data_IF_394574001378
#
_entry.id   IF_394574001378
#
_cell.length_a   1.000
_cell.length_b   1.000
_cell.length_c   1.000
_cell.angle_alpha   90.00
_cell.angle_beta   90.00
_cell.angle_gamma   90.00
#
_symmetry.space_group_name_H-M   'P 1'
#
loop_
_entity.id
_entity.type
_entity.pdbx_description
1 polymer ?
#
# COMPACT_ATOMS: atom_id res chain seq x y z
N UNK A 1 -12.57 26.44 15.08
CA UNK A 1 -12.51 25.51 13.85
C UNK A 1 -13.05 24.08 15.08
N UNK A 2 -14.29 23.71 14.03
CA UNK A 2 -15.17 21.97 14.48
C UNK A 2 -14.15 21.06 13.91
N UNK A 3 -14.88 19.70 14.33
CA UNK A 3 -14.64 18.54 13.53
C UNK A 3 -15.17 18.37 12.29
N UNK A 4 -17.09 19.04 12.53
CA UNK A 4 -17.47 19.66 11.43
C UNK A 4 -17.13 20.16 9.75
N UNK A 5 -16.49 20.96 10.37
CA UNK A 5 -15.36 22.09 9.15
C UNK A 5 -14.38 21.26 8.81
N UNK A 6 -13.85 20.10 9.61
CA UNK A 6 -12.43 19.43 8.95
C UNK A 6 -13.17 18.50 8.23
N UNK A 7 -14.59 17.72 8.50
CA UNK A 7 -15.54 16.66 7.44
C UNK A 7 -15.82 17.34 6.68
N UNK A 8 -16.13 19.09 6.28
CA UNK A 8 -16.10 19.72 5.47
C UNK A 8 -15.13 19.73 4.37
N UNK A 9 -13.90 19.76 4.50
CA UNK A 9 -12.97 19.86 4.34
C UNK A 9 -11.96 18.87 3.24
N UNK A 10 -12.43 17.59 3.85
CA UNK A 10 -12.23 16.66 3.63
C UNK A 10 -12.90 16.21 2.41
N UNK A 11 -14.13 16.58 2.49
CA UNK A 11 -15.25 16.03 1.83
C UNK A 11 -15.18 16.95 0.66
N UNK A 12 -14.83 17.89 0.42
CA UNK A 12 -14.33 18.78 -0.89
C UNK A 12 -13.26 18.61 -1.69
N UNK A 13 -12.41 18.10 -0.97
CA UNK A 13 -10.87 17.99 -1.81
C UNK A 13 -11.32 16.78 -2.52
N UNK A 14 -12.22 15.42 -1.83
CA UNK A 14 -12.58 14.20 -2.77
C UNK A 14 -13.66 14.57 -3.37
N UNK A 15 -14.28 14.97 -3.12
CA UNK A 15 -15.54 15.50 -4.63
C UNK A 15 -14.86 16.28 -5.64
N UNK A 16 -14.34 17.09 -5.39
CA UNK A 16 -13.29 18.43 -6.27
C UNK A 16 -14.33 19.22 -6.60
N UNK A 17 -15.60 19.41 -6.20
CA UNK A 17 -16.62 20.38 -6.28
C UNK A 17 -17.27 20.42 -5.18
N UNK A 18 -17.59 22.04 -4.67
CA UNK A 18 -18.52 22.67 -3.72
C UNK A 18 -20.04 21.94 -3.71
N UNK A 19 -20.88 21.88 -5.11
CA UNK A 19 -21.72 21.41 -5.16
C UNK A 19 -22.25 20.16 -4.94
N UNK A 20 -21.24 18.90 -5.44
CA UNK A 20 -20.85 17.61 -5.30
C UNK A 20 -20.74 16.94 -3.47
N UNK A 21 -19.97 18.45 -3.01
CA UNK A 21 -19.62 17.75 -1.38
C UNK A 21 -20.61 18.10 -0.83
N UNK A 22 -21.68 19.27 -1.24
CA UNK A 22 -22.86 19.19 -0.33
C UNK A 22 -24.24 18.35 -0.31
N UNK A 23 -23.93 17.93 -1.63
CA UNK A 23 -24.77 16.89 -1.88
C UNK A 23 -24.52 15.69 -1.34
N UNK A 24 -23.45 15.19 -1.12
CA UNK A 24 -22.98 14.24 0.06
C UNK A 24 -22.95 14.31 1.35
N UNK A 25 -22.96 15.81 1.65
CA UNK A 25 -22.95 15.88 3.16
C UNK A 25 -24.49 16.54 3.40
N UNK A 26 -25.62 16.38 2.67
CA UNK A 26 -26.63 16.46 2.52
C UNK A 26 -26.88 17.99 3.20
N UNK A 27 -26.21 18.93 2.69
CA UNK A 27 -26.86 20.87 3.28
C UNK A 27 -26.45 21.50 1.81
N UNK A 28 -27.11 22.82 1.95
CA UNK A 28 -27.43 23.74 1.13
C UNK A 28 -25.67 24.18 0.72
N UNK A 29 -25.53 24.06 -0.24
CA UNK A 29 -23.79 24.58 -1.32
C UNK A 29 -23.47 26.28 -0.21
N UNK A 30 -24.57 26.95 -0.32
CA UNK A 30 -24.00 28.09 0.31
C UNK A 30 -23.78 27.97 1.89
N UNK A 31 -24.21 27.17 2.72
CA UNK A 31 -24.03 26.58 3.88
C UNK A 31 -22.68 26.05 4.09
N UNK A 32 -22.17 25.33 3.35
CA UNK A 32 -20.82 24.66 3.64
C UNK A 32 -20.13 25.68 2.40
N UNK A 33 -20.40 26.49 1.51
CA UNK A 33 -19.03 27.97 1.67
C UNK A 33 -19.03 28.55 2.50
N UNK A 34 -20.10 29.49 3.02
CA UNK A 34 -19.82 30.34 4.34
C UNK A 34 -18.64 29.28 5.73
N UNK A 35 -19.20 28.05 5.96
CA UNK A 35 -18.16 27.41 7.04
C UNK A 35 -17.25 27.55 6.73
N UNK A 36 -16.60 27.10 5.23
CA UNK A 36 -15.02 27.03 4.72
C UNK A 36 -14.17 28.47 4.70
N UNK A 37 -14.98 29.46 4.02
CA UNK A 37 -14.94 30.94 4.66
C UNK A 37 -14.30 31.39 5.97
N UNK A 38 -15.10 31.25 6.76
CA UNK A 38 -15.03 30.78 8.24
C UNK A 38 -13.95 30.41 9.17
N UNK A 39 -13.80 29.07 8.08
CA UNK A 39 -12.23 28.10 9.06
C UNK A 39 -11.23 28.90 8.34
N UNK A 40 -11.22 29.32 6.86
CA UNK A 40 -10.11 29.99 6.10
C UNK A 40 -9.49 31.04 6.94
N UNK A 41 -11.20 32.02 7.35
CA UNK A 41 -10.45 33.41 7.96
C UNK A 41 -9.92 33.01 9.40
N UNK A 42 -10.40 32.18 9.78
CA UNK A 42 -9.71 31.45 11.79
C UNK A 42 -8.36 31.39 11.42
N UNK A 43 -7.61 30.37 10.65
CA UNK A 43 -6.79 29.84 10.00
C UNK A 43 -5.55 30.86 9.54
N UNK A 44 -6.52 32.12 8.95
CA UNK A 44 -5.56 32.88 8.28
C UNK A 44 -5.10 31.94 7.27
N UNK A 45 -5.28 31.04 6.32
CA UNK A 45 -4.81 30.51 4.99
C UNK A 45 -6.01 30.50 4.08
N UNK A 46 -5.73 30.18 2.67
CA UNK A 46 -6.68 29.63 2.11
C UNK A 46 -6.32 28.35 1.24
N UNK A 47 -7.57 27.78 1.87
CA UNK A 47 -7.44 26.49 2.05
C UNK A 47 -7.92 25.64 0.45
N UNK A 48 -8.43 26.39 -0.43
CA UNK A 48 -9.19 25.89 -1.90
C UNK A 48 -9.10 27.20 -2.81
N UNK A 49 -8.34 27.13 -3.60
CA UNK A 49 -8.89 27.46 -5.00
C UNK A 49 -10.37 27.05 -5.61
N UNK A 50 -10.77 28.12 -6.05
CA UNK A 50 -11.84 27.68 -6.64
C UNK A 50 -12.18 28.77 -8.29
N UNK A 51 -12.87 27.75 -9.15
CA UNK A 51 -12.81 28.08 -10.05
C UNK A 51 -14.47 27.75 -11.03
N UNK A 52 -14.44 28.00 -12.25
CA UNK A 52 -15.51 27.24 -13.29
C UNK A 52 -15.34 26.08 -12.96
N UNK A 53 -14.33 25.69 -13.25
CA UNK A 53 -14.35 24.17 -13.61
C UNK A 53 -14.07 23.18 -12.08
N UNK A 54 -13.93 23.97 -10.48
CA UNK A 54 -13.99 23.51 -9.38
C UNK A 54 -13.00 23.45 -8.82
N UNK A 55 -12.97 22.73 -7.69
CA UNK A 55 -12.25 23.27 -6.46
C UNK A 55 -10.88 22.47 -6.65
N UNK A 56 -9.80 23.04 -5.87
CA UNK A 56 -8.25 22.68 -5.91
C UNK A 56 -7.71 23.10 -5.03
N UNK A 57 -6.90 22.62 -4.46
CA UNK A 57 -6.03 22.58 -3.29
C UNK A 57 -4.99 23.72 -3.36
N UNK A 58 -5.16 24.71 -2.39
CA UNK A 58 -3.71 25.56 -2.47
C UNK A 58 -2.47 24.40 -2.00
N UNK A 59 -1.31 24.90 -1.96
CA UNK A 59 -0.26 24.18 -1.18
C UNK A 59 -0.22 24.63 0.54
N UNK A 60 -0.92 25.10 0.55
CA UNK A 60 -1.57 25.40 2.52
C UNK A 60 -2.55 24.50 2.92
N UNK A 61 -3.30 24.66 1.72
CA UNK A 61 -4.24 23.64 2.03
C UNK A 61 -4.19 22.04 1.72
N UNK A 62 -3.31 21.99 0.99
CA UNK A 62 -2.95 20.36 0.73
C UNK A 62 -2.25 20.24 2.48
N UNK A 63 -1.35 21.08 2.81
CA UNK A 63 -0.52 20.59 4.08
C UNK A 63 -1.38 20.46 4.91
N UNK A 64 -2.65 21.52 5.24
CA UNK A 64 -3.37 21.37 6.46
C UNK A 64 -4.85 20.46 6.13
N UNK A 65 -4.21 19.47 4.87
CA UNK A 65 -5.69 18.60 5.01
C UNK A 65 -4.99 17.37 5.17
N UNK A 66 -3.43 16.92 5.49
CA UNK A 66 -2.94 16.13 5.68
C UNK A 66 -3.13 15.74 7.36
N UNK A 67 -2.93 16.89 8.19
CA UNK A 67 -3.04 16.98 9.18
C UNK A 67 -4.55 17.00 9.76
N UNK A 68 -5.30 17.35 9.11
CA UNK A 68 -7.24 17.60 9.10
C UNK A 68 -7.78 16.04 8.90
N UNK A 69 -6.92 15.13 7.84
CA UNK A 69 -7.22 13.74 8.26
C UNK A 69 -6.63 12.74 9.24
N UNK A 70 -5.84 13.19 9.57
CA UNK A 70 -5.05 12.38 11.07
C UNK A 70 -5.66 12.73 12.06
N UNK A 71 -6.36 14.10 12.71
CA UNK A 71 -7.51 14.47 13.65
C UNK A 71 -8.83 13.61 13.67
N UNK A 72 -9.10 13.85 12.24
CA UNK A 72 -10.61 12.97 11.60
C UNK A 72 -10.35 11.71 11.77
N UNK A 73 -9.55 10.31 11.32
CA UNK A 73 -9.38 9.23 11.61
C UNK A 73 -9.15 8.83 13.20
N UNK A 74 -8.25 9.96 14.26
CA UNK A 74 -8.31 9.40 15.70
C UNK A 74 -9.61 9.88 16.01
N UNK A 75 -10.28 10.80 15.33
CA UNK A 75 -11.89 10.87 16.25
C UNK A 75 -12.47 9.58 15.74
N UNK A 76 -12.61 9.52 14.29
CA UNK A 76 -13.80 7.78 13.71
C UNK A 76 -13.05 6.77 14.67
N UNK A 77 -11.40 6.87 14.91
CA UNK A 77 -11.45 5.11 15.89
C UNK A 77 -12.01 5.64 17.36
N UNK A 78 -11.93 6.94 18.07
CA UNK A 78 -12.93 7.29 19.39
C UNK A 78 -14.36 6.37 19.13
N UNK A 79 -14.52 7.06 17.63
CA UNK A 79 -16.53 7.26 18.21
C UNK A 79 -16.12 5.71 18.04
N UNK A 80 -15.44 4.84 17.32
CA UNK A 80 -15.45 3.04 16.71
C UNK A 80 -15.36 2.88 18.32
N UNK A 81 -14.71 3.13 19.17
CA UNK A 81 -14.54 2.17 20.51
C UNK A 81 -15.36 2.59 21.13
N UNK A 82 -15.86 4.23 20.76
CA UNK A 82 -16.99 4.39 22.35
C UNK A 82 -18.06 4.41 22.36
N UNK A 83 -18.19 4.84 20.82
CA UNK A 83 -19.95 5.77 20.18
C UNK A 83 -20.79 4.81 20.17
N UNK A 84 -22.05 5.27 20.48
CA UNK A 84 -23.49 4.34 20.08
C UNK A 84 -23.76 3.86 18.20
N UNK A 85 -23.16 4.93 17.73
CA UNK A 85 -23.30 4.82 16.46
C UNK A 85 -22.95 3.33 15.09
N UNK A 86 -24.13 2.54 15.33
CA UNK A 86 -23.66 1.97 14.65
C UNK A 86 -23.54 1.86 13.00
N UNK A 87 -24.21 2.70 12.40
CA UNK A 87 -24.30 3.25 10.86
C UNK A 87 -23.74 3.63 9.85
N UNK A 88 -22.21 3.63 10.84
CA UNK A 88 -21.44 4.62 9.83
C UNK A 88 -20.56 3.74 8.77
N UNK A 89 -20.22 3.86 7.47
CA UNK A 89 -19.85 2.84 6.37
C UNK A 89 -18.28 2.83 6.82
N UNK A 90 -17.76 1.87 7.32
CA UNK A 90 -16.39 1.78 7.92
C UNK A 90 -15.75 1.99 6.41
N UNK A 91 -14.52 2.57 6.66
CA UNK A 91 -13.65 2.99 5.88
C UNK A 91 -12.37 2.28 5.71
N UNK A 92 -11.67 1.48 4.93
CA UNK A 92 -10.31 1.60 5.18
C UNK A 92 -9.42 1.09 3.95
N UNK A 93 -7.79 0.92 4.11
CA UNK A 93 -7.76 1.10 2.62
C UNK A 93 -5.80 0.62 2.97
N UNK A 94 -5.51 -0.32 2.18
CA UNK A 94 -4.28 -1.08 1.83
C UNK A 94 -3.80 -0.18 0.37
N UNK A 95 -2.32 0.04 0.51
CA UNK A 95 -1.75 0.18 -0.72
C UNK A 95 -0.77 -1.06 -0.62
N UNK A 96 -0.08 -1.59 -1.74
CA UNK A 96 0.99 -2.81 -1.62
C UNK A 96 1.61 -2.93 -2.66
N UNK A 97 2.69 -3.08 -2.52
CA UNK A 97 3.44 -4.05 -3.70
C UNK A 97 2.87 -5.16 -4.35
N UNK A 98 3.39 -5.39 -5.57
CA UNK A 98 2.65 -7.18 -6.34
C UNK A 98 2.74 -8.12 -5.18
N UNK A 99 2.21 -8.18 -3.89
CA UNK A 99 1.93 -9.32 -2.73
C UNK A 99 1.05 -10.35 -2.73
N UNK A 100 1.00 -11.55 -2.88
CA UNK A 100 -0.22 -12.35 -3.01
C UNK A 100 -0.73 -12.53 -1.55
N UNK A 101 -0.10 -12.29 -0.61
CA UNK A 101 -0.33 -12.88 0.60
C UNK A 101 -0.78 -11.83 1.17
N UNK A 102 -0.63 -10.44 1.16
CA UNK A 102 -1.19 -9.06 1.08
C UNK A 102 -2.58 -8.79 0.73
N UNK A 103 -2.73 -9.12 0.00
CA UNK A 103 -4.36 -9.79 -0.83
C UNK A 103 -5.55 -10.93 -0.30
N UNK A 104 -4.32 -11.78 -0.21
CA UNK A 104 -5.29 -13.12 1.07
C UNK A 104 -5.53 -12.57 1.98
N UNK A 105 -4.31 -11.79 2.55
CA UNK A 105 -4.72 -11.50 4.07
C UNK A 105 -6.15 -10.63 4.09
N UNK A 106 -6.23 -9.78 3.28
CA UNK A 106 -7.27 -8.38 3.02
C UNK A 106 -8.56 -9.64 2.67
N UNK A 107 -8.61 -10.35 2.17
CA UNK A 107 -9.86 -11.57 1.76
C UNK A 107 -10.48 -12.07 3.11
N UNK A 108 -9.14 -12.43 4.12
CA UNK A 108 -9.43 -13.06 5.25
C UNK A 108 -10.21 -12.19 5.96
N UNK A 109 -9.18 -11.16 6.37
CA UNK A 109 -9.88 -9.81 6.74
C UNK A 109 -11.57 -9.09 6.47
N UNK A 110 -12.14 -9.66 4.98
CA UNK A 110 -13.04 -8.98 4.70
C UNK A 110 -14.41 -9.79 5.51
N UNK A 111 -13.80 -11.40 4.81
CA UNK A 111 -14.49 -12.60 5.64
C UNK A 111 -14.90 -12.56 6.85
N UNK A 112 -14.01 -11.71 8.15
CA UNK A 112 -14.25 -11.60 9.41
C UNK A 112 -15.51 -10.47 9.49
N UNK A 113 -15.73 -10.11 8.74
CA UNK A 113 -16.45 -8.60 9.13
C UNK A 113 -18.13 -9.44 9.06
N UNK A 114 -18.46 -9.00 9.94
CA UNK A 114 -20.29 -9.17 10.06
C UNK A 114 -20.64 -7.83 9.73
N UNK A 115 -20.22 -6.51 8.86
CA UNK A 115 -20.84 -5.27 8.66
C UNK A 115 -21.77 -5.28 7.41
N UNK A 116 -22.80 -4.79 7.52
CA UNK A 116 -23.78 -4.54 6.49
C UNK A 116 -23.66 -3.42 5.88
N UNK A 117 -22.73 -2.53 5.92
CA UNK A 117 -21.88 -1.35 4.98
C UNK A 117 -20.79 -1.03 5.56
N UNK A 118 -19.37 -1.28 4.21
CA UNK A 118 -18.15 -1.04 4.23
C UNK A 118 -17.99 -0.70 2.83
N UNK A 119 -16.43 0.26 3.10
CA UNK A 119 -15.81 0.87 1.89
C UNK A 119 -14.16 0.41 2.07
N UNK A 120 -13.98 -0.93 2.20
CA UNK A 120 -12.26 -1.36 1.80
C UNK A 120 -11.95 -1.62 0.14
N UNK A 121 -10.80 -0.93 0.59
CA UNK A 121 -9.72 -0.99 -0.82
C UNK A 121 -8.26 -1.53 -0.70
N UNK A 122 -8.09 -2.40 -1.53
CA UNK A 122 -6.74 -2.80 -1.52
C UNK A 122 -6.50 -2.21 -2.95
N UNK A 123 -4.52 -1.70 -3.07
CA UNK A 123 -4.24 -1.19 -4.28
C UNK A 123 -2.80 -2.19 -4.17
N UNK A 124 -3.10 -2.89 -5.48
CA UNK A 124 -1.42 -3.07 -6.26
C UNK A 124 -0.86 -2.07 -7.06
N UNK A 125 0.21 -1.30 -6.48
CA UNK A 125 0.55 -0.28 -6.86
C UNK A 125 2.61 -0.07 -6.78
N UNK A 126 2.77 0.97 -7.72
CA UNK A 126 4.05 1.14 -7.31
C UNK A 126 4.61 1.65 -6.35
N UNK A 127 6.21 1.56 -6.12
CA UNK A 127 6.16 1.34 -4.48
C UNK A 127 6.35 2.79 -4.06
N UNK A 128 6.62 4.06 -4.79
CA UNK A 128 6.27 5.60 -4.47
C UNK A 128 4.79 5.62 -4.00
N UNK A 129 4.30 5.11 -5.23
CA UNK A 129 2.29 5.37 -4.97
C UNK A 129 2.00 4.60 -3.78
N UNK A 130 2.52 3.37 -3.10
CA UNK A 130 2.57 3.09 -1.98
C UNK A 130 2.78 3.90 -0.68
N UNK A 131 3.91 4.75 -1.05
CA UNK A 131 4.41 5.35 0.35
C UNK A 131 3.55 6.83 0.12
N UNK A 132 3.13 7.28 -0.94
CA UNK A 132 2.23 8.63 -1.09
C UNK A 132 1.07 8.45 -0.49
N UNK A 133 0.90 7.19 -1.05
CA UNK A 133 -1.16 7.07 -0.37
C UNK A 133 -1.04 6.56 1.04
N UNK A 134 -0.15 6.24 1.58
CA UNK A 134 -0.07 6.20 3.56
C UNK A 134 0.26 7.38 3.73
N UNK A 135 1.21 7.94 3.29
CA UNK A 135 1.83 9.36 3.21
C UNK A 135 0.22 10.52 3.61
N UNK A 136 -0.54 10.27 2.13
CA UNK A 136 -1.49 11.34 2.16
C UNK A 136 -2.76 10.48 3.15
N UNK A 137 -3.05 9.20 3.76
CA UNK A 137 -3.98 9.23 4.12
C UNK A 137 -4.93 8.60 3.44
N UNK A 138 -4.48 8.25 2.61
CA UNK A 138 -5.64 7.31 1.67
C UNK A 138 -5.68 5.77 1.77
N UNK A 139 -4.12 5.24 2.31
CA UNK A 139 -4.85 4.04 2.84
C UNK A 139 -4.14 4.12 3.70
N UNK A 140 -4.23 3.53 4.82
CA UNK A 140 -3.83 3.03 6.31
C UNK A 140 -2.45 2.47 6.29
N UNK A 141 -2.68 1.59 5.96
CA UNK A 141 -1.14 0.44 5.92
C UNK A 141 -0.69 0.56 4.63
N UNK A 142 0.71 0.15 4.31
CA UNK A 142 1.16 0.27 3.08
C UNK A 142 2.20 -0.75 3.14
N UNK A 143 2.56 -1.77 2.40
CA UNK A 143 3.32 -3.01 2.00
C UNK A 143 4.41 -2.72 0.85
N UNK A 144 5.51 -2.84 1.68
CA UNK A 144 6.49 -2.70 0.73
C UNK A 144 7.97 -3.44 1.49
N UNK A 145 8.86 -4.07 0.50
CA UNK A 145 10.00 -4.59 1.12
C UNK A 145 11.24 -3.43 1.32
N UNK A 146 12.45 -3.52 1.98
CA UNK A 146 13.58 -3.35 1.95
C UNK A 146 14.94 -4.35 1.80
N UNK A 147 15.95 -3.87 0.99
CA UNK A 147 16.95 -4.60 1.12
C UNK A 147 18.51 -3.41 1.05
N UNK A 148 19.47 -3.92 1.48
CA UNK A 148 20.69 -3.11 1.34
C UNK A 148 20.77 -1.94 0.34
N UNK A 149 20.26 -2.70 -0.92
CA UNK A 149 20.64 -1.60 -2.18
C UNK A 149 19.52 -0.30 -2.18
N UNK A 150 18.00 -0.61 -1.49
CA UNK A 150 17.17 0.42 -1.65
C UNK A 150 16.48 1.04 -0.59
N UNK A 151 17.39 0.21 0.65
CA UNK A 151 17.29 0.80 2.07
C UNK A 151 17.47 2.15 2.50
N UNK A 152 18.13 2.97 1.64
CA UNK A 152 18.97 4.67 2.21
C UNK A 152 18.12 5.53 1.34
N UNK A 153 17.20 4.98 0.31
CA UNK A 153 16.26 6.01 -0.55
C UNK A 153 15.29 5.54 0.24
N UNK A 154 14.56 4.81 -0.05
CA UNK A 154 13.34 4.64 0.50
C UNK A 154 12.99 5.22 2.01
N UNK A 155 13.93 5.05 2.92
CA UNK A 155 14.15 5.53 4.38
C UNK A 155 14.08 6.91 4.22
N UNK A 156 14.40 7.60 3.26
CA UNK A 156 14.94 9.14 3.00
C UNK A 156 13.52 9.46 2.61
N UNK A 157 12.58 8.66 2.19
CA UNK A 157 11.47 9.14 1.48
C UNK A 157 10.44 9.21 2.86
N UNK A 158 10.75 7.65 3.53
CA UNK A 158 9.34 7.43 4.73
C UNK A 158 9.82 8.28 6.01
N UNK A 159 11.10 9.40 5.70
CA UNK A 159 11.55 10.31 7.04
C UNK A 159 10.58 11.07 7.02
N UNK A 160 11.08 11.84 5.22
CA UNK A 160 10.24 13.19 4.87
C UNK A 160 8.77 12.91 4.94
N UNK A 161 8.29 11.74 4.62
CA UNK A 161 6.74 12.06 4.67
C UNK A 161 5.97 11.26 6.20
N UNK A 162 6.60 11.28 7.03
CA UNK A 162 6.67 11.16 8.70
C UNK A 162 5.90 9.30 8.76
N UNK A 163 6.62 8.91 7.94
CA UNK A 163 6.12 7.26 7.96
C UNK A 163 7.19 6.67 8.54
N UNK A 164 6.52 5.50 9.30
CA UNK A 164 7.59 4.42 9.69
C UNK A 164 7.11 3.05 9.18
N UNK A 165 8.82 2.55 8.94
CA UNK A 165 8.50 1.20 8.52
C UNK A 165 8.38 0.08 9.76
N UNK A 166 7.59 -1.06 9.45
CA UNK A 166 7.58 -1.97 10.81
C UNK A 166 8.36 -3.44 10.19
N UNK A 167 9.02 -3.85 10.18
CA UNK A 167 9.48 -5.20 9.48
C UNK A 167 8.52 -6.88 9.85
N UNK A 168 8.32 -7.54 8.83
CA UNK A 168 7.46 -8.32 9.54
C UNK A 168 8.34 -9.84 9.01
N UNK A 169 9.07 -10.09 7.84
CA UNK A 169 9.45 -11.51 7.49
C UNK A 169 10.98 -11.25 6.70
N UNK A 170 11.67 -11.44 6.49
CA UNK A 170 13.19 -11.37 5.59
C UNK A 170 12.80 -12.74 5.04
N UNK A 171 12.65 -12.70 3.43
CA UNK A 171 13.15 -13.26 2.54
C UNK A 171 14.05 -13.42 1.71
N UNK A 172 14.58 -14.71 1.36
CA UNK A 172 15.77 -14.95 0.13
C UNK A 172 15.50 -14.82 -1.39
N UNK A 173 16.06 -14.76 -2.12
CA UNK A 173 15.54 -14.81 -3.82
C UNK A 173 14.87 -15.81 -4.27
N UNK A 174 13.92 -16.30 -4.89
CA UNK A 174 13.21 -16.78 -5.63
C UNK A 174 12.96 -16.40 -7.30
N UNK A 175 12.70 -17.72 -8.04
CA UNK A 175 12.26 -17.52 -9.44
C UNK A 175 11.16 -17.72 -9.22
N UNK A 176 10.79 -16.89 -9.83
CA UNK A 176 8.73 -17.16 -10.27
C UNK A 176 8.55 -17.49 -11.39
N UNK A 177 8.33 -18.50 -11.61
CA UNK A 177 8.17 -18.88 -13.17
C UNK A 177 6.44 -19.86 -12.93
N UNK A 178 5.99 -20.22 -14.25
CA UNK A 178 5.19 -21.20 -14.75
C UNK A 178 5.71 -22.40 -14.24
N UNK A 179 4.42 -23.17 -14.09
CA UNK A 179 4.75 -24.74 -13.79
C UNK A 179 5.31 -25.55 -15.30
N UNK A 180 5.02 -25.40 -16.12
CA UNK A 180 5.56 -25.78 -17.48
C UNK A 180 6.88 -25.32 -17.90
N UNK A 181 7.59 -24.32 -17.51
CA UNK A 181 8.99 -24.01 -17.52
C UNK A 181 9.73 -24.53 -17.50
N UNK A 182 10.88 -24.73 -18.44
CA UNK A 182 11.80 -25.76 -18.64
C UNK A 182 12.85 -25.58 -17.36
N UNK A 183 13.15 -24.77 -17.03
CA UNK A 183 13.55 -25.28 -15.24
C UNK A 183 12.60 -24.87 -14.13
N UNK A 184 11.63 -24.90 -14.32
CA UNK A 184 10.48 -25.38 -13.19
C UNK A 184 11.06 -26.97 -12.13
N UNK A 185 11.71 -27.77 -12.97
CA UNK A 185 11.69 -29.03 -11.78
C UNK A 185 13.09 -28.31 -11.74
N UNK A 186 13.98 -27.48 -11.20
CA UNK A 186 15.03 -27.67 -11.08
C UNK A 186 15.17 -27.10 -9.22
N UNK A 187 16.26 -27.96 -8.94
CA UNK A 187 16.24 -27.55 -7.48
C UNK A 187 16.60 -26.43 -7.02
N UNK A 188 17.44 -25.42 -7.66
CA UNK A 188 17.97 -24.11 -7.55
C UNK A 188 17.84 -23.49 -8.99
N UNK A 189 17.90 -22.32 -8.97
CA UNK A 189 17.87 -21.86 -10.79
C UNK A 189 18.90 -20.70 -10.14
N UNK A 190 20.34 -20.51 -11.42
CA UNK A 190 21.19 -19.55 -11.35
C UNK A 190 20.90 -18.38 -12.57
N UNK A 191 21.86 -17.47 -12.22
CA UNK A 191 21.87 -16.01 -13.76
C UNK A 191 22.01 -16.79 -15.02
N UNK A 192 23.04 -17.41 -15.05
CA UNK A 192 23.44 -18.30 -16.23
C UNK A 192 22.37 -18.83 -16.82
N UNK A 193 21.62 -19.64 -16.10
CA UNK A 193 20.73 -20.32 -16.64
C UNK A 193 19.71 -19.75 -17.18
N UNK A 194 19.34 -18.38 -16.66
CA UNK A 194 18.03 -17.41 -16.49
C UNK A 194 18.40 -16.43 -18.24
N UNK A 195 19.50 -16.32 -18.29
CA UNK A 195 20.05 -15.52 -19.94
C UNK A 195 18.94 -15.64 -20.94
N UNK A 196 18.66 -17.17 -21.17
CA UNK A 196 17.96 -17.39 -22.13
C UNK A 196 16.15 -16.66 -22.38
N UNK A 197 15.53 -16.52 -21.44
CA UNK A 197 14.59 -16.41 -20.92
C UNK A 197 14.26 -15.17 -20.60
N UNK A 198 13.02 -14.40 -20.90
CA UNK A 198 13.01 -13.18 -20.39
C UNK A 198 12.61 -12.80 -18.86
N UNK A 199 13.39 -11.84 -18.24
CA UNK A 199 12.97 -11.23 -16.87
C UNK A 199 11.75 -10.10 -17.12
N UNK A 200 10.84 -10.84 -16.46
CA UNK A 200 9.54 -9.60 -16.31
C UNK A 200 9.80 -8.89 -14.98
N UNK A 201 9.74 -7.64 -15.02
CA UNK A 201 9.60 -6.52 -13.76
C UNK A 201 8.02 -5.98 -13.97
N UNK A 202 7.76 -5.22 -12.57
CA UNK A 202 6.90 -4.43 -12.80
C UNK A 202 7.40 -3.18 -12.86
N UNK A 203 6.66 -2.22 -13.82
CA UNK A 203 7.07 -0.72 -13.89
C UNK A 203 6.59 0.50 -12.84
N UNK A 204 7.88 0.79 -12.61
CA UNK A 204 8.01 2.03 -11.74
C UNK A 204 8.24 3.23 -11.78
N UNK A 205 7.65 3.53 -13.07
CA UNK A 205 7.61 4.87 -13.34
C UNK A 205 9.31 5.33 -13.91
N UNK A 206 9.69 6.52 -13.83
CA UNK A 206 10.19 7.65 -14.43
C UNK A 206 11.77 7.12 -13.93
N UNK A 207 13.15 8.31 -14.51
CA UNK A 207 14.23 7.74 -14.45
C UNK A 207 15.27 7.02 -12.84
N UNK A 208 14.31 7.05 -12.19
CA UNK A 208 15.23 6.33 -10.66
C UNK A 208 14.78 5.74 -10.21
N UNK A 209 13.81 4.31 -10.80
CA UNK A 209 13.22 3.22 -10.64
C UNK A 209 14.26 2.13 -9.94
N UNK A 210 15.06 2.04 -10.21
CA UNK A 210 15.88 0.87 -9.69
C UNK A 210 15.61 0.71 -8.42
N UNK A 211 15.73 1.90 -7.34
CA UNK A 211 15.66 2.22 -5.92
C UNK A 211 14.07 1.69 -5.57
N UNK A 212 13.45 1.72 -6.42
CA UNK A 212 11.47 1.43 -5.90
C UNK A 212 11.76 -0.18 -6.83
N UNK A 213 12.28 -0.85 -7.97
CA UNK A 213 12.18 -2.21 -8.03
C UNK A 213 11.36 -2.73 -6.94
N UNK A 214 10.37 -3.42 -7.75
CA UNK A 214 9.72 -4.89 -6.94
C UNK A 214 10.57 -6.00 -6.42
N UNK A 215 10.96 -6.17 -7.55
CA UNK A 215 11.80 -7.57 -7.70
C UNK A 215 13.30 -7.28 -7.23
N UNK A 216 13.72 -8.41 -6.41
CA UNK A 216 15.30 -7.79 -5.66
C UNK A 216 16.07 -8.43 -6.79
N UNK A 217 17.49 -7.70 -6.93
CA UNK A 217 18.33 -7.66 -7.77
C UNK A 217 18.16 -7.04 -9.20
N UNK A 218 17.17 -6.05 -8.77
CA UNK A 218 16.80 -5.40 -10.10
C UNK A 218 17.96 -4.36 -10.98
N UNK A 219 18.70 -4.57 -10.18
CA UNK A 219 20.42 -3.89 -10.35
C UNK A 219 21.21 -4.56 -11.84
N UNK A 220 21.07 -5.74 -11.30
CA UNK A 220 21.94 -6.82 -12.74
C UNK A 220 21.42 -6.37 -13.84
N UNK A 221 22.58 -6.85 -14.56
CA UNK A 221 22.23 -6.82 -16.05
C UNK A 221 21.48 -8.22 -16.66
N UNK A 222 19.97 -7.79 -17.17
CA UNK A 222 19.18 -8.44 -17.65
C UNK A 222 18.86 -8.48 -19.19
N UNK A 223 19.72 -9.39 -19.86
CA UNK A 223 19.60 -9.55 -21.79
C UNK A 223 18.45 -8.85 -22.30
N UNK A 224 17.43 -9.70 -21.72
CA UNK A 224 15.81 -9.39 -21.86
C UNK A 224 15.17 -9.03 -20.80
N UNK A 225 14.63 -7.97 -20.60
CA UNK A 225 13.53 -7.24 -19.92
C UNK A 225 12.63 -6.74 -20.58
N UNK A 226 11.18 -7.26 -19.81
CA UNK A 226 9.88 -7.28 -20.02
C UNK A 226 9.14 -6.42 -18.78
N UNK A 227 8.63 -4.81 -18.88
CA UNK A 227 7.84 -4.29 -18.12
C UNK A 227 6.69 -4.92 -18.11
N UNK A 228 5.80 -4.75 -17.16
CA UNK A 228 4.17 -5.07 -17.03
C UNK A 228 4.17 -4.40 -15.80
N UNK A 229 2.52 -3.60 -15.99
CA UNK A 229 1.84 -2.78 -15.36
C UNK A 229 1.02 -3.59 -13.96
N UNK A 230 0.60 -4.88 -14.43
CA UNK A 230 -0.68 -5.53 -13.59
C UNK A 230 -0.11 -6.97 -13.58
N UNK A 231 -0.69 -7.55 -12.51
CA UNK A 231 -0.08 -8.91 -12.22
C UNK A 231 -0.81 -9.44 -13.41
N UNK A 232 -2.49 -9.69 -14.00
CA UNK A 232 -2.58 -11.14 -14.97
C UNK A 232 -1.96 -10.76 -15.97
N UNK A 233 -1.10 -9.33 -16.59
CA UNK A 233 -0.53 -9.45 -17.81
C UNK A 233 0.78 -9.96 -17.69
N UNK A 234 1.40 -9.99 -16.15
CA UNK A 234 2.58 -10.74 -16.05
C UNK A 234 2.56 -11.98 -16.04
N UNK A 235 1.65 -12.46 -15.27
CA UNK A 235 0.90 -14.01 -15.38
C UNK A 235 1.33 -14.66 -16.80
N UNK A 236 0.36 -13.47 -17.51
CA UNK A 236 0.06 -14.23 -19.22
C UNK A 236 1.39 -14.29 -19.52
N UNK A 237 2.47 -12.99 -19.69
CA UNK A 237 3.99 -13.63 -20.12
C UNK A 237 4.77 -14.43 -19.56
N UNK A 238 4.52 -14.70 -18.28
CA UNK A 238 4.98 -16.49 -17.80
C UNK A 238 5.14 -17.26 -18.60
N UNK A 239 3.36 -17.80 -19.32
CA UNK A 239 3.09 -18.58 -19.90
C UNK A 239 4.03 -18.01 -21.28
N UNK A 240 3.27 -17.39 -21.38
CA UNK A 240 3.13 -17.13 -23.40
C UNK A 240 4.84 -17.34 -23.60
N UNK A 241 5.62 -16.87 -22.86
CA UNK A 241 7.47 -16.44 -23.26
C UNK A 241 8.22 -17.22 -22.65
N UNK A 242 7.73 -18.59 -21.60
CA UNK A 242 8.76 -18.75 -20.66
C UNK A 242 9.28 -17.66 -19.90
N UNK A 243 8.96 -16.66 -19.47
CA UNK A 243 9.31 -15.61 -18.92
C UNK A 243 9.35 -15.82 -17.37
N UNK A 244 10.13 -15.33 -15.91
CA UNK A 244 9.92 -15.43 -15.00
C UNK A 244 10.09 -13.68 -14.60
N UNK A 245 10.20 -13.91 -13.04
CA UNK A 245 10.31 -12.97 -12.04
C UNK A 245 11.35 -13.25 -10.78
N UNK A 246 11.90 -11.99 -10.58
CA UNK A 246 13.06 -12.25 -9.05
C UNK A 246 12.14 -12.26 -7.52
N UNK A 247 11.55 -12.73 -6.91
CA UNK A 247 10.08 -12.43 -6.03
C UNK A 247 11.14 -13.15 -5.00
N UNK A 248 9.89 -13.11 -3.46
CA UNK A 248 10.45 -13.50 -2.00
C UNK A 248 10.29 -14.90 -1.66
N UNK A 249 9.83 -15.31 -2.94
CA UNK A 249 9.19 -17.03 -2.66
C UNK A 249 7.91 -16.75 -1.94
N UNK A 250 7.56 -16.06 -1.43
CA UNK A 250 5.72 -16.31 -0.93
C UNK A 250 4.99 -15.87 -1.76
N UNK A 251 3.76 -17.46 -2.29
CA UNK A 251 3.20 -17.41 -2.99
C UNK A 251 1.63 -17.72 -2.58
N UNK A 252 0.82 -17.52 -2.72
CA UNK A 252 -0.59 -17.65 -2.40
C UNK A 252 -1.24 -18.33 -3.31
N UNK A 253 -1.00 -19.67 -3.59
CA UNK A 253 -1.12 -20.72 -4.49
C UNK A 253 -3.21 -20.83 -4.19
N UNK A 254 -3.84 -20.55 -3.12
CA UNK A 254 -5.09 -20.21 -3.47
C UNK A 254 -5.55 -19.38 -4.43
N UNK A 255 -5.09 -18.19 -4.13
CA UNK A 255 -4.94 -17.33 -5.32
C UNK A 255 -5.01 -17.04 -6.85
N UNK A 256 -3.22 -17.74 -6.58
CA UNK A 256 -2.25 -17.75 -7.86
C UNK A 256 -2.78 -18.92 -8.81
N UNK A 257 -3.89 -20.02 -8.65
CA UNK A 257 -3.54 -21.57 -8.67
C UNK A 257 -2.04 -21.99 -8.69
N UNK A 258 -2.44 -23.37 -9.22
CA UNK A 258 -1.11 -24.83 -9.16
C UNK A 258 -0.42 -24.42 -10.36
N UNK A 259 -0.81 -23.28 -10.90
CA UNK A 259 0.45 -23.21 -12.65
C UNK A 259 1.66 -22.66 -12.47
N UNK A 260 1.83 -21.33 -10.72
CA UNK A 260 3.04 -21.01 -10.91
C UNK A 260 3.90 -21.73 -9.84
N UNK A 261 4.97 -21.18 -9.38
CA UNK A 261 6.13 -21.95 -8.45
C UNK A 261 7.02 -21.18 -8.66
N UNK A 262 7.67 -21.23 -7.15
CA UNK A 262 9.00 -20.49 -6.65
C UNK A 262 9.87 -21.25 -6.48
N UNK A 263 11.45 -21.29 -7.61
CA UNK A 263 12.46 -22.41 -7.42
C UNK A 263 13.02 -21.32 -6.75
N UNK A 264 13.73 -21.79 -5.41
CA UNK A 264 15.11 -20.96 -4.63
C UNK A 264 15.96 -20.51 -5.84
N UNK A 265 16.51 -19.25 -5.62
CA UNK A 265 17.44 -18.80 -6.87
C UNK A 265 19.00 -18.54 -6.32
N UNK A 266 19.66 -19.50 -6.87
CA UNK A 266 21.19 -19.66 -6.17
C UNK A 266 22.04 -18.27 -7.27
N UNK A 267 22.51 -17.92 -6.06
CA UNK A 267 23.50 -16.51 -6.16
C UNK A 267 24.88 -17.04 -6.85
N UNK A 268 26.00 -16.33 -7.54
CA UNK A 268 27.03 -16.91 -8.26
C UNK A 268 27.72 -16.41 -6.94
N UNK A 269 27.32 -15.30 -6.52
CA UNK A 269 28.39 -14.84 -4.94
C UNK A 269 27.78 -14.39 -3.47
N UNK A 270 28.64 -14.10 -2.63
CA UNK A 270 27.94 -13.51 -1.36
C UNK A 270 27.20 -12.60 -1.62
N UNK A 271 27.89 -11.61 -2.48
CA UNK A 271 27.23 -10.04 -2.48
C UNK A 271 25.87 -10.00 -3.48
N UNK A 272 25.74 -11.60 -4.38
CA UNK A 272 24.42 -11.15 -4.92
C UNK A 272 23.40 -11.66 -3.96
N UNK A 273 23.66 -12.14 -2.62
CA UNK A 273 22.50 -13.28 -1.68
C UNK A 273 21.87 -11.56 -1.35
N UNK A 274 21.17 -10.88 -1.55
CA UNK A 274 20.73 -9.78 -1.31
C UNK A 274 19.12 -10.35 -0.18
N UNK A 275 18.93 -9.93 1.37
CA UNK A 275 18.11 -10.28 2.02
C UNK A 275 16.64 -9.09 1.36
N UNK A 276 15.35 -9.67 1.21
CA UNK A 276 14.53 -9.17 1.03
C UNK A 276 13.92 -8.58 2.51
N UNK A 277 13.91 -7.84 3.47
CA UNK A 277 13.28 -7.44 4.43
C UNK A 277 11.29 -6.77 4.35
N UNK A 278 10.73 -7.60 4.19
CA UNK A 278 9.53 -7.26 3.82
C UNK A 278 8.80 -6.89 4.99
N UNK A 279 7.51 -5.59 4.87
CA UNK A 279 7.14 -4.96 6.12
C UNK A 279 6.14 -4.14 5.84
N UNK A 280 5.63 -3.52 6.59
CA UNK A 280 4.49 -2.59 6.21
C UNK A 280 4.99 -1.25 7.42
N UNK A 281 4.21 0.02 6.34
CA UNK A 281 4.69 0.96 6.27
C UNK A 281 2.87 2.09 7.22
N UNK A 282 3.33 2.60 8.12
CA UNK A 282 2.29 3.66 8.74
C UNK A 282 2.40 4.60 9.07
N UNK A 283 1.71 5.72 8.97
CA UNK A 283 2.15 7.06 9.82
C UNK A 283 2.47 7.32 10.88
N UNK A 284 3.73 7.71 11.34
CA UNK A 284 3.99 7.87 12.26
C UNK A 284 3.18 9.06 13.62
N UNK A 285 3.21 8.44 15.15
CA UNK A 285 2.41 9.01 15.75
C UNK A 285 1.22 9.12 15.38
N UNK A 286 0.65 7.87 14.72
CA UNK A 286 -0.91 7.81 14.36
C UNK A 286 -1.24 6.17 15.06
N UNK A 287 -2.53 5.91 15.66
CA UNK A 287 -2.98 4.65 16.48
C UNK A 287 -3.82 3.94 14.77
N UNK A 288 -3.05 2.73 15.22
CA UNK A 288 -3.80 1.80 13.84
C UNK A 288 -5.02 1.56 14.46
N UNK A 289 -6.28 1.54 13.41
CA UNK A 289 -7.41 1.92 13.61
C UNK A 289 -7.64 0.23 14.42
N UNK A 290 -9.03 -0.77 14.69
CA UNK A 290 -8.76 -1.76 14.61
C UNK A 290 -9.19 -2.57 13.70
N UNK A 291 -9.98 -2.00 12.40
CA UNK A 291 -9.57 -2.96 10.96
C UNK A 291 -8.53 -3.02 10.80
N UNK A 292 -7.19 -2.27 10.89
CA UNK A 292 -5.64 -2.34 10.62
C UNK A 292 -4.86 -2.89 11.05
N UNK A 293 -5.26 -3.40 12.49
CA UNK A 293 -4.62 -3.57 14.18
C UNK A 293 -4.92 -5.38 13.18
N UNK A 294 -6.12 -5.74 12.83
CA UNK A 294 -6.79 -6.74 12.54
C UNK A 294 -6.19 -7.53 11.00
N UNK A 295 -6.15 -6.54 10.17
CA UNK A 295 -5.59 -6.98 9.33
C UNK A 295 -3.94 -7.30 9.06
N UNK A 296 -3.15 -6.32 9.87
CA UNK A 296 -1.60 -6.85 10.29
C UNK A 296 -1.56 -8.09 10.87
N UNK A 297 -2.74 -8.63 11.57
CA UNK A 297 -2.77 -10.34 12.33
C UNK A 297 -2.86 -11.15 11.26
N UNK A 298 -3.55 -10.64 10.34
CA UNK A 298 -4.28 -11.48 9.33
C UNK A 298 -2.77 -11.71 8.71
N UNK A 299 -2.05 -11.08 7.76
CA UNK A 299 -0.60 -10.86 7.59
C UNK A 299 0.36 -12.08 8.13
N UNK A 300 0.64 -11.41 9.66
CA UNK A 300 1.48 -12.30 10.55
C UNK A 300 0.44 -13.39 10.42
N UNK A 301 -0.12 -14.17 10.93
CA UNK A 301 -0.94 -15.62 10.37
C UNK A 301 -1.00 -16.39 9.19
N UNK A 302 -0.78 -15.69 8.31
CA UNK A 302 -0.70 -16.37 7.27
C UNK A 302 1.08 -16.46 7.10
N UNK A 303 1.89 -15.54 7.46
CA UNK A 303 3.11 -15.86 7.60
C UNK A 303 4.02 -16.42 8.52
N UNK A 304 3.14 -17.09 9.22
CA UNK A 304 3.61 -18.23 10.46
C UNK A 304 4.60 -17.65 11.59
N UNK A 305 4.03 -15.85 11.92
CA UNK A 305 4.72 -15.10 12.74
C UNK A 305 4.40 -15.17 14.13
N UNK A 306 4.65 -15.78 14.81
CA UNK A 306 4.16 -16.27 16.04
C UNK A 306 4.61 -14.93 17.19
N UNK A 307 3.21 -14.04 18.01
CA UNK A 307 3.83 -13.14 18.62
C UNK A 307 4.36 -13.45 20.09
N UNK A 308 5.28 -13.11 20.29
CA UNK A 308 5.01 -13.37 21.89
C UNK A 308 4.38 -12.66 22.42
N UNK A 309 3.05 -13.11 23.32
CA UNK A 309 1.91 -12.24 23.98
C UNK A 309 3.00 -11.90 24.94
N UNK A 310 3.31 -10.54 24.62
CA UNK A 310 3.51 -9.12 25.87
C UNK A 310 2.63 -9.10 26.54
N UNK A 311 2.39 -9.42 27.86
CA UNK A 311 0.98 -8.92 28.35
C UNK A 311 0.33 -8.07 28.64
N UNK A 312 -0.69 -7.21 27.65
CA UNK A 312 -1.27 -6.33 27.85
C UNK A 312 -2.75 -6.88 28.05
N UNK A 313 -2.75 -8.08 28.73
CA UNK A 313 -4.33 -8.28 29.23
C UNK A 313 -4.47 -7.85 31.10
N UNK A 314 -4.66 -6.27 31.32
CA UNK A 314 -4.98 -6.07 32.70
C UNK A 314 -5.86 -4.40 32.36
N UNK A 315 -6.85 -4.23 32.89
CA UNK A 315 -7.76 -3.62 32.60
C UNK A 315 -8.66 -2.87 32.06
#
# INVERSE_FOLDING_TARGET
MTLQQLHYAITIAEAGSLNKAAEILYIAQPSLTSSMQELEKELGITIFYRSGRGVSLTQDGAEFLLYVRQVYNQYESLMDKYGKSQNLKKKFGVSTQHYSFAVKAFVELVKSFDISQYEFAIRETKTRDVISDVANMKSEIGILYLSDFNRAAINKLLRTNNLAFHRLIDCRAYVYLWSGHPLAKNEYITFDELRDYPCLSFEQGDASSFYFAEEILSTNEYPRIIKANDRATMLNLMIGLNGYTLCSGIICEELNGDDYLAVPFKADSVEDSSIMEIGYITKQNTVLSNIGRRYIREIESYLGIEREENGENAD
#
